data_IF_407303571173
#
_entry.id   IF_407303571173
#
_cell.length_a   1.000
_cell.length_b   1.000
_cell.length_c   1.000
_cell.angle_alpha   90.00
_cell.angle_beta   90.00
_cell.angle_gamma   90.00
#
_symmetry.space_group_name_H-M   'P 1'
#
loop_
_entity.id
_entity.type
_entity.pdbx_description
1 polymer ?
#
# COMPACT_ATOMS: atom_id res chain seq x y z
N UNK A 1 -18.35 13.12 -1.32
CA UNK A 1 -18.90 12.05 -1.91
C UNK A 1 -17.75 11.44 -3.32
N UNK A 2 -18.80 12.81 -4.17
CA UNK A 2 -18.75 13.04 -5.28
C UNK A 2 -16.67 12.33 -5.74
N UNK A 3 -15.70 13.13 -5.06
CA UNK A 3 -14.41 13.00 -5.16
C UNK A 3 -14.08 11.35 -5.07
N UNK A 4 -13.95 11.09 -3.90
CA UNK A 4 -13.49 9.57 -3.39
C UNK A 4 -14.83 8.76 -4.51
N UNK A 5 -15.80 8.43 -5.12
CA UNK A 5 -16.25 7.70 -5.76
C UNK A 5 -15.43 7.65 -7.51
N UNK A 6 -15.31 8.75 -7.47
CA UNK A 6 -14.31 9.36 -8.94
C UNK A 6 -12.91 8.74 -8.78
N UNK A 7 -11.88 8.65 -7.73
CA UNK A 7 -11.12 7.64 -7.74
C UNK A 7 -10.70 6.27 -7.82
N UNK A 8 -12.30 5.72 -7.32
CA UNK A 8 -12.71 4.78 -6.93
C UNK A 8 -12.89 3.97 -8.39
N UNK A 9 -13.79 4.62 -9.25
CA UNK A 9 -14.19 4.43 -10.39
C UNK A 9 -12.81 4.35 -11.12
N UNK A 10 -11.81 5.17 -11.51
CA UNK A 10 -10.73 5.35 -11.98
C UNK A 10 -9.67 4.43 -11.64
N UNK A 11 -9.76 3.79 -10.20
CA UNK A 11 -8.78 2.36 -10.19
C UNK A 11 -9.54 1.62 -10.77
N UNK A 12 -11.03 1.29 -10.26
CA UNK A 12 -11.34 -0.05 -11.03
C UNK A 12 -10.75 -0.16 -12.45
N UNK A 13 -11.51 1.24 -13.42
CA UNK A 13 -11.33 1.02 -14.84
C UNK A 13 -9.86 0.93 -15.28
N UNK A 14 -8.78 1.36 -14.66
CA UNK A 14 -7.30 1.60 -15.04
C UNK A 14 -6.35 0.14 -14.46
N UNK A 15 -7.13 -0.18 -13.11
CA UNK A 15 -6.01 -1.09 -12.22
C UNK A 15 -6.76 -2.35 -12.35
N UNK A 16 -8.16 -2.84 -12.45
CA UNK A 16 -8.92 -4.41 -12.73
C UNK A 16 -8.45 -4.77 -13.31
N UNK A 17 -7.51 -5.04 -14.46
CA UNK A 17 -7.13 -6.03 -15.29
C UNK A 17 -5.96 -6.43 -15.32
N UNK A 18 -5.67 -7.29 -16.39
CA UNK A 18 -4.39 -8.02 -15.88
C UNK A 18 -3.06 -7.06 -16.33
N UNK A 19 -2.53 -5.85 -17.07
CA UNK A 19 -2.82 -5.14 -17.36
C UNK A 19 -2.61 -3.90 -17.09
N UNK A 20 -2.49 -3.07 -15.59
CA UNK A 20 -2.56 -1.95 -15.09
C UNK A 20 -2.09 -0.63 -16.44
N UNK A 21 -3.28 0.37 -16.35
CA UNK A 21 -2.65 1.73 -16.81
C UNK A 21 -2.40 2.51 -15.49
N UNK A 22 -1.18 2.35 -15.12
CA UNK A 22 -0.93 3.10 -14.21
C UNK A 22 -0.60 4.98 -14.84
N UNK A 23 -0.06 5.25 -15.82
CA UNK A 23 -0.47 7.10 -16.64
C UNK A 23 -1.62 6.89 -16.45
N UNK A 24 -2.35 6.54 -16.59
CA UNK A 24 -4.32 6.64 -17.07
C UNK A 24 -4.69 7.13 -15.73
N UNK A 25 -4.46 6.05 -14.89
CA UNK A 25 -4.59 6.31 -13.04
C UNK A 25 -4.44 7.76 -12.20
N UNK A 26 -2.83 7.85 -12.54
CA UNK A 26 -2.30 9.18 -12.17
C UNK A 26 -2.82 10.35 -12.89
N UNK A 27 -2.80 10.99 -13.84
CA UNK A 27 -3.66 11.71 -14.65
C UNK A 27 -5.31 11.31 -14.05
N UNK A 28 -5.69 10.79 -14.00
CA UNK A 28 -7.20 10.75 -13.00
C UNK A 28 -7.07 11.67 -11.83
N UNK A 29 -6.47 10.76 -11.16
CA UNK A 29 -5.89 11.04 -9.44
C UNK A 29 -5.48 12.69 -9.55
N UNK A 30 -4.67 13.43 -10.28
CA UNK A 30 -4.48 14.65 -10.52
C UNK A 30 -4.97 15.50 -10.91
N UNK A 31 -6.49 15.11 -12.04
CA UNK A 31 -7.46 15.59 -12.06
C UNK A 31 -8.59 15.81 -11.21
N UNK A 32 -8.97 14.60 -10.48
CA UNK A 32 -9.68 14.39 -9.24
C UNK A 32 -9.57 15.20 -7.82
N UNK A 33 -8.25 15.35 -7.46
CA UNK A 33 -7.56 16.10 -5.98
C UNK A 33 -6.62 17.31 -6.40
N UNK A 34 -6.76 17.66 -7.66
CA UNK A 34 -5.87 18.86 -8.17
C UNK A 34 -4.33 18.41 -7.08
N UNK A 35 -4.23 17.45 -7.53
CA UNK A 35 -2.44 16.84 -6.67
C UNK A 35 -2.10 16.00 -7.56
N UNK A 36 -0.07 16.41 -7.67
CA UNK A 36 0.43 15.37 -8.13
C UNK A 36 0.36 14.12 -7.45
N UNK A 37 0.55 13.02 -7.50
CA UNK A 37 0.43 11.94 -7.54
C UNK A 37 2.26 10.92 -7.59
N UNK A 38 2.51 10.42 -6.46
CA UNK A 38 3.76 9.37 -6.71
C UNK A 38 3.11 8.30 -6.04
N UNK A 39 2.90 7.32 -6.66
CA UNK A 39 2.74 6.28 -5.79
C UNK A 39 3.94 4.75 -5.91
N UNK A 40 4.73 4.19 -4.72
CA UNK A 40 6.11 3.81 -5.43
C UNK A 40 6.11 3.29 -4.04
N UNK A 41 6.35 1.58 -4.20
CA UNK A 41 6.95 0.76 -2.85
C UNK A 41 8.28 0.94 -3.05
N UNK A 42 8.86 0.65 -1.38
CA UNK A 42 10.39 1.27 -1.11
C UNK A 42 10.98 -0.62 -0.09
N UNK A 43 11.68 -1.10 -1.05
CA UNK A 43 12.23 -2.52 -0.24
C UNK A 43 13.00 -2.02 1.24
N UNK A 44 12.81 -3.29 2.10
CA UNK A 44 13.07 -3.21 3.17
C UNK A 44 14.21 -3.08 3.07
N UNK A 45 14.87 -2.53 4.97
CA UNK A 45 16.48 -2.61 5.22
C UNK A 45 16.66 -3.35 5.61
N UNK A 46 17.47 -4.18 4.94
CA UNK A 46 18.46 -5.99 5.53
C UNK A 46 19.26 -4.95 6.76
N UNK A 47 18.45 -5.28 8.19
CA UNK A 47 19.54 -5.11 9.04
C UNK A 47 20.67 -6.65 9.14
N UNK A 48 21.44 -6.16 8.90
CA UNK A 48 22.93 -6.87 8.24
C UNK A 48 22.99 -7.15 10.00
N UNK A 49 22.88 -7.86 10.99
CA UNK A 49 23.78 -8.00 12.45
C UNK A 49 25.07 -7.70 13.07
N UNK A 50 25.09 -6.65 13.03
CA UNK A 50 26.82 -6.34 13.79
C UNK A 50 27.69 -5.90 12.76
N UNK A 51 27.43 -5.46 11.39
CA UNK A 51 28.41 -4.81 10.30
C UNK A 51 27.85 -3.57 9.64
N UNK A 52 27.99 -1.97 10.70
CA UNK A 52 27.62 -0.77 9.89
C UNK A 52 27.70 -0.75 8.72
N UNK A 53 27.04 -1.13 7.84
CA UNK A 53 26.94 -0.78 6.22
C UNK A 53 26.40 0.35 5.75
N UNK A 54 26.68 1.09 5.13
CA UNK A 54 25.73 2.77 4.43
C UNK A 54 24.57 2.22 4.35
N UNK A 55 23.54 2.88 4.64
CA UNK A 55 21.69 2.49 4.39
C UNK A 55 22.26 2.86 2.93
N UNK A 56 21.33 2.22 2.66
CA UNK A 56 21.60 2.10 0.60
C UNK A 56 20.54 3.23 0.08
N UNK A 57 21.04 4.08 -0.63
CA UNK A 57 20.13 5.15 -1.22
C UNK A 57 18.97 4.95 -1.15
N UNK A 58 17.94 6.06 -1.45
CA UNK A 58 16.54 5.93 -1.30
C UNK A 58 16.33 5.50 -2.87
N UNK A 59 16.88 5.77 -3.69
CA UNK A 59 16.95 5.67 -5.44
C UNK A 59 17.17 4.25 -5.20
N UNK A 60 18.07 3.31 -4.85
CA UNK A 60 18.26 2.30 -5.08
C UNK A 60 16.95 1.29 -3.95
N UNK A 61 16.51 1.69 -3.93
CA UNK A 61 15.09 0.91 -2.92
C UNK A 61 13.86 1.14 -3.21
N UNK A 62 13.66 2.41 -3.72
CA UNK A 62 12.60 2.91 -4.15
C UNK A 62 11.78 2.07 -5.66
N UNK A 63 10.73 1.57 -5.71
CA UNK A 63 10.25 1.31 -7.47
C UNK A 63 9.11 2.21 -7.34
N UNK A 64 8.97 2.76 -8.52
CA UNK A 64 7.78 4.02 -8.59
C UNK A 64 7.03 3.13 -9.37
N UNK A 65 5.51 2.85 -8.99
CA UNK A 65 4.46 2.35 -9.75
C UNK A 65 3.69 3.03 -10.24
N UNK A 66 3.42 4.68 -9.73
CA UNK A 66 2.90 5.42 -10.86
C UNK A 66 3.23 6.99 -10.19
N UNK A 67 3.44 7.88 -11.16
CA UNK A 67 3.34 9.17 -11.05
C UNK A 67 2.12 10.08 -12.40
N UNK A 68 1.87 11.09 -11.53
CA UNK A 68 1.45 12.09 -12.39
C UNK A 68 2.16 13.38 -12.88
N UNK A 69 3.62 12.86 -12.34
CA UNK A 69 4.55 13.67 -12.36
C UNK A 69 6.08 13.31 -12.89
N UNK A 70 6.18 12.29 -13.81
CA UNK A 70 7.33 11.94 -14.39
C UNK A 70 8.95 12.66 -14.41
N UNK A 71 8.20 14.05 -14.54
CA UNK A 71 10.11 14.52 -14.79
C UNK A 71 10.12 15.32 -13.38
N UNK A 72 9.36 15.70 -12.61
CA UNK A 72 9.67 16.10 -11.25
C UNK A 72 10.56 14.52 -10.11
N UNK A 73 9.46 13.37 -10.67
CA UNK A 73 10.23 12.54 -9.96
C UNK A 73 11.86 11.78 -10.28
N UNK A 74 11.68 11.89 -11.45
CA UNK A 74 13.26 11.63 -12.42
C UNK A 74 14.09 12.73 -11.38
N UNK A 75 13.88 13.88 -11.88
CA UNK A 75 14.46 14.95 -11.34
C UNK A 75 15.12 14.73 -9.44
N UNK A 76 13.95 14.65 -8.77
CA UNK A 76 14.24 14.20 -7.27
C UNK A 76 15.47 13.09 -7.36
N UNK A 77 14.74 12.42 -7.55
CA UNK A 77 15.51 10.87 -7.99
C UNK A 77 17.12 10.97 -8.05
N UNK A 78 17.35 12.02 -9.36
CA UNK A 78 19.10 12.14 -9.72
C UNK A 78 20.03 12.60 -9.37
N UNK A 79 19.05 13.80 -8.06
CA UNK A 79 19.69 14.47 -7.35
C UNK A 79 20.18 14.02 -6.33
N UNK A 80 20.18 12.90 -5.90
CA UNK A 80 20.69 11.88 -4.72
C UNK A 80 20.67 12.47 -3.48
N UNK A 81 19.39 13.13 -3.03
CA UNK A 81 19.89 13.90 -1.77
C UNK A 81 20.12 12.67 -0.45
N UNK A 82 21.05 12.65 -0.01
CA UNK A 82 21.86 12.15 1.13
C UNK A 82 21.58 12.43 2.25
N UNK A 83 20.12 13.85 2.26
CA UNK A 83 19.62 13.81 3.66
C UNK A 83 18.18 12.75 3.88
N UNK A 84 18.53 12.38 4.96
CA UNK A 84 17.36 11.66 5.70
C UNK A 84 16.32 11.68 5.27
N UNK A 85 15.31 11.75 5.06
CA UNK A 85 14.19 12.45 5.04
C UNK A 85 13.54 13.13 6.22
N UNK A 86 13.32 13.82 6.66
CA UNK A 86 12.86 14.37 8.33
C UNK A 86 11.65 13.29 9.11
N UNK A 87 11.47 12.59 8.19
CA UNK A 87 10.42 11.58 8.87
C UNK A 87 11.36 10.62 8.52
N UNK A 88 11.75 9.31 9.06
CA UNK A 88 11.73 8.04 8.74
C UNK A 88 10.70 7.41 8.32
N UNK A 89 10.57 6.86 6.80
CA UNK A 89 9.02 6.11 5.85
C UNK A 89 8.73 5.08 6.76
N UNK A 90 9.43 4.47 7.51
CA UNK A 90 9.61 3.07 8.09
C UNK A 90 8.87 3.26 9.86
N UNK A 91 8.81 3.96 10.18
CA UNK A 91 8.04 4.68 11.68
C UNK A 91 7.00 5.32 11.41
N UNK A 92 6.23 5.39 10.53
CA UNK A 92 4.98 6.17 10.48
C UNK A 92 3.92 5.00 10.47
N UNK A 93 2.61 5.32 10.91
CA UNK A 93 1.79 4.54 11.37
C UNK A 93 1.01 4.08 9.97
N UNK A 94 0.65 2.53 9.57
CA UNK A 94 0.46 2.25 8.56
C UNK A 94 -0.56 2.76 8.13
N UNK A 95 -1.38 2.81 7.10
CA UNK A 95 -2.60 3.30 6.54
C UNK A 95 -3.28 4.75 7.46
N UNK A 96 -2.80 5.42 8.24
CA UNK A 96 -2.99 6.73 8.69
C UNK A 96 -1.94 7.86 7.67
N UNK A 97 -2.82 8.57 7.36
CA UNK A 97 -2.34 9.79 6.41
C UNK A 97 -1.73 10.85 7.14
N UNK A 98 -0.39 11.12 7.20
CA UNK A 98 0.40 12.07 7.37
C UNK A 98 1.09 13.58 6.32
N UNK A 99 0.69 14.30 6.83
CA UNK A 99 1.06 16.05 6.07
C UNK A 99 2.58 16.19 6.87
N UNK A 100 3.39 16.60 5.71
CA UNK A 100 4.47 17.58 6.25
C UNK A 100 4.76 18.64 7.55
N UNK A 101 3.03 19.09 7.58
CA UNK A 101 3.56 19.56 8.62
C UNK A 101 3.36 19.51 10.42
N UNK A 102 2.77 18.09 9.96
CA UNK A 102 2.94 17.03 10.99
C UNK A 102 4.07 17.47 11.86
N UNK A 103 5.32 17.30 10.92
CA UNK A 103 6.51 17.46 11.54
C UNK A 103 7.50 18.23 11.11
N UNK A 104 7.05 19.17 10.19
CA UNK A 104 8.33 19.95 9.73
C UNK A 104 7.13 21.50 9.24
N UNK A 105 6.84 22.54 10.00
CA UNK A 105 6.25 24.01 9.40
C UNK A 105 6.82 24.61 8.26
N UNK A 106 6.05 25.21 8.00
CA UNK A 106 6.68 26.05 6.58
C UNK A 106 7.70 26.64 6.34
N UNK A 107 7.90 27.17 7.42
CA UNK A 107 9.07 28.23 8.57
C UNK A 107 10.52 27.40 8.19
N UNK A 108 10.17 26.00 8.79
CA UNK A 108 10.97 25.36 8.62
C UNK A 108 11.27 24.03 7.64
N UNK A 109 10.08 24.14 6.33
CA UNK A 109 10.66 23.54 5.08
C UNK A 109 11.68 24.98 4.48
N UNK A 110 11.27 25.65 4.86
CA UNK A 110 11.31 26.99 3.66
C UNK A 110 13.04 26.93 4.38
N UNK A 111 13.48 26.66 5.76
CA UNK A 111 14.91 27.16 6.28
C UNK A 111 15.49 26.28 6.02
N UNK A 112 15.30 24.79 5.07
CA UNK A 112 16.42 23.35 4.37
C UNK A 112 17.12 24.18 3.14
N UNK A 113 16.90 25.11 2.95
CA UNK A 113 17.51 26.08 1.58
C UNK A 113 17.45 25.63 0.31
N UNK A 114 18.64 24.91 -0.93
CA UNK A 114 18.37 24.52 -1.39
C UNK A 114 17.68 23.27 -1.58
N UNK A 115 17.51 22.58 -0.49
CA UNK A 115 16.42 21.51 -0.96
C UNK A 115 15.23 21.65 -0.91
N UNK A 116 14.62 22.73 -0.11
CA UNK A 116 13.03 23.27 -0.27
C UNK A 116 13.03 23.95 -1.57
N UNK A 117 14.25 25.07 -1.80
CA UNK A 117 14.08 25.81 -3.23
C UNK A 117 14.14 24.56 -4.19
N UNK A 118 14.46 23.70 -4.16
CA UNK A 118 14.55 22.74 -5.50
C UNK A 118 13.13 21.92 -5.23
N UNK A 119 12.59 21.27 -3.93
CA UNK A 119 11.16 21.27 -4.17
C UNK A 119 10.07 22.10 -4.52
N UNK A 120 10.23 23.13 -3.92
CA UNK A 120 9.77 24.44 -4.39
C UNK A 120 9.04 25.00 -5.94
N UNK A 121 10.69 24.44 -6.80
CA UNK A 121 10.83 24.93 -8.09
C UNK A 121 9.91 23.04 -8.80
N UNK A 122 9.54 22.52 -8.43
CA UNK A 122 9.14 21.35 -8.97
C UNK A 122 7.42 21.45 -8.34
N UNK A 123 7.12 22.05 -7.60
CA UNK A 123 5.82 22.34 -7.26
C UNK A 123 5.54 21.49 -5.91
N UNK A 124 6.52 21.20 -5.26
CA UNK A 124 6.19 20.23 -4.31
C UNK A 124 6.01 20.71 -2.53
N UNK A 125 4.95 21.40 -2.21
CA UNK A 125 4.97 21.87 -0.76
C UNK A 125 4.09 21.81 0.01
N UNK A 126 3.05 21.08 0.01
CA UNK A 126 1.89 20.71 0.85
C UNK A 126 2.15 18.98 0.36
N UNK A 127 2.63 17.93 1.08
CA UNK A 127 2.53 17.12 1.43
C UNK A 127 1.67 15.99 1.96
N UNK A 128 1.07 14.94 1.38
CA UNK A 128 0.47 14.16 2.08
C UNK A 128 0.75 12.87 1.70
N UNK A 129 0.95 12.02 2.93
CA UNK A 129 1.68 10.60 2.54
C UNK A 129 0.85 9.72 3.30
N UNK A 130 0.18 8.80 2.61
CA UNK A 130 -0.57 7.03 3.12
C UNK A 130 0.46 6.39 3.04
N UNK A 131 1.20 5.67 4.17
CA UNK A 131 2.05 4.36 4.01
C UNK A 131 1.54 2.85 4.29
N UNK A 132 1.92 2.03 3.66
CA UNK A 132 1.17 0.72 4.27
C UNK A 132 2.58 -0.88 4.50
N UNK A 133 2.43 -1.06 4.97
CA UNK A 133 3.21 -1.82 5.19
C UNK A 133 2.70 -3.53 4.63
N UNK A 134 3.44 -4.03 3.92
CA UNK A 134 3.29 -5.30 3.16
C UNK A 134 4.29 -6.63 3.92
N UNK A 135 3.71 -7.47 3.81
CA UNK A 135 3.91 -9.11 4.46
C UNK A 135 5.39 -9.16 4.46
N UNK A 136 5.88 -8.98 3.20
CA UNK A 136 7.26 -8.81 3.25
C UNK A 136 8.59 -7.85 4.28
N UNK A 137 7.66 -7.00 4.87
CA UNK A 137 8.19 -5.82 5.46
C UNK A 137 8.63 -4.69 4.83
N UNK A 138 8.26 -4.31 3.33
CA UNK A 138 8.52 -3.67 2.11
C UNK A 138 7.41 -2.44 3.17
N UNK A 139 7.68 -1.55 2.57
CA UNK A 139 6.04 -0.21 2.58
C UNK A 139 5.98 0.19 1.03
N UNK A 140 4.96 0.41 1.18
CA UNK A 140 4.27 0.81 -0.13
C UNK A 140 3.65 2.28 0.64
N UNK A 141 3.77 3.39 -0.70
CA UNK A 141 3.44 4.69 -0.29
C UNK A 141 2.50 5.41 -1.35
N UNK A 142 1.82 6.15 -0.73
CA UNK A 142 0.35 6.95 -1.74
C UNK A 142 1.45 8.14 -1.10
N UNK A 143 2.20 9.11 -1.99
CA UNK A 143 2.60 10.20 -1.70
C UNK A 143 1.40 11.31 -2.53
N UNK A 144 1.39 12.06 -1.85
CA UNK A 144 0.44 13.47 -2.93
C UNK A 144 0.99 14.74 -2.54
N UNK A 145 1.31 15.80 -3.38
CA UNK A 145 1.71 17.11 -3.21
C UNK A 145 0.75 17.98 -4.02
N UNK A 146 0.96 19.31 -3.42
CA UNK A 146 0.35 20.71 -4.08
C UNK A 146 1.50 21.63 -4.03
N UNK A 147 1.24 22.81 -4.95
CA UNK A 147 2.25 23.82 -5.13
C UNK A 147 1.87 24.88 -3.81
N UNK A 148 2.69 25.31 -3.24
CA UNK A 148 2.28 26.88 -2.29
C UNK A 148 1.32 27.84 -2.24
N UNK A 149 0.68 28.03 -4.10
CA UNK A 149 -0.34 28.76 -4.34
C UNK A 149 -1.33 28.10 -4.40
N UNK A 150 -1.79 26.58 -3.70
CA UNK A 150 -2.93 25.71 -3.75
C UNK A 150 -3.26 25.55 -2.09
N UNK A 151 -4.41 25.42 -1.85
CA UNK A 151 -4.89 25.02 -0.22
C UNK A 151 -3.96 23.88 -0.20
N UNK A 152 -3.68 23.77 1.13
CA UNK A 152 -3.22 22.46 2.37
C UNK A 152 -4.36 21.69 2.02
N UNK A 153 -3.92 20.37 2.43
CA UNK A 153 -4.83 19.33 2.69
C UNK A 153 -5.78 19.59 4.02
N UNK A 154 -6.93 19.22 3.84
CA UNK A 154 -7.87 19.37 5.02
C UNK A 154 -7.71 18.15 5.91
N UNK A 155 -8.43 17.72 7.03
CA UNK A 155 -8.73 16.58 8.10
C UNK A 155 -9.44 15.28 6.94
N UNK A 156 -10.70 16.28 5.92
CA UNK A 156 -11.57 15.94 5.16
C UNK A 156 -10.71 15.27 4.18
N UNK A 157 -9.80 15.73 3.67
CA UNK A 157 -8.51 14.82 2.42
C UNK A 157 -8.10 13.42 2.85
N UNK A 158 -7.29 14.11 4.55
CA UNK A 158 -6.66 12.88 5.03
C UNK A 158 -8.01 11.64 5.04
N UNK A 159 -8.75 11.71 5.71
CA UNK A 159 -9.85 10.55 6.10
C UNK A 159 -10.39 10.26 4.32
N UNK A 160 -10.23 10.74 3.70
CA UNK A 160 -9.98 9.95 2.29
C UNK A 160 -9.28 9.29 1.51
N UNK A 161 -8.07 10.06 1.71
CA UNK A 161 -6.68 9.14 1.35
C UNK A 161 -6.67 8.03 2.33
N UNK A 162 -7.10 8.12 3.29
CA UNK A 162 -6.75 6.60 4.05
C UNK A 162 -7.39 5.55 3.20
N UNK A 163 -9.25 6.18 3.16
CA UNK A 163 -10.02 5.06 2.51
C UNK A 163 -9.57 4.55 1.28
N UNK A 164 -9.02 5.41 0.48
CA UNK A 164 -8.40 5.32 -0.72
C UNK A 164 -7.62 4.23 -0.56
N UNK A 165 -6.01 4.89 -0.08
CA UNK A 165 -5.21 3.49 0.14
C UNK A 165 -5.56 2.51 0.46
N UNK A 166 -6.63 2.24 1.60
CA UNK A 166 -7.12 0.70 1.92
C UNK A 166 -7.82 0.06 0.52
N UNK A 167 -8.51 1.24 -0.41
CA UNK A 167 -9.12 0.83 -1.71
C UNK A 167 -8.01 -0.25 -2.80
N UNK A 168 -7.29 0.73 -2.65
CA UNK A 168 -5.93 0.74 -4.04
C UNK A 168 -5.36 -0.47 -3.53
N UNK A 169 -4.91 -0.69 -1.91
CA UNK A 169 -4.43 -1.95 -1.61
C UNK A 169 -5.16 -3.22 -1.98
N UNK A 170 -6.22 -2.76 -1.74
CA UNK A 170 -7.65 -4.48 -1.90
C UNK A 170 -7.41 -4.79 -3.49
N UNK A 171 -6.98 -3.40 -4.32
CA UNK A 171 -6.90 -3.98 -5.84
C UNK A 171 -5.70 -4.36 -6.41
N UNK A 172 -4.53 -3.84 -5.58
CA UNK A 172 -3.36 -4.20 -5.48
C UNK A 172 -2.78 -5.47 -4.75
N UNK A 173 -3.41 -5.94 -4.09
CA UNK A 173 -3.13 -7.36 -3.19
C UNK A 173 -2.93 -8.58 -4.13
N UNK A 174 -3.62 -8.16 -5.26
CA UNK A 174 -4.18 -9.45 -6.47
C UNK A 174 -2.94 -9.26 -7.35
N UNK A 175 -2.15 -8.33 -7.53
CA UNK A 175 -1.04 -8.16 -8.46
C UNK A 175 0.54 -8.28 -7.35
N UNK A 176 0.56 -7.84 -6.11
CA UNK A 176 1.48 -7.93 -5.62
C UNK A 176 2.12 -9.29 -4.54
N UNK A 177 0.65 -9.65 -4.34
CA UNK A 177 1.03 -11.03 -2.76
C UNK A 177 1.55 -11.95 -3.73
N UNK A 178 2.04 -12.01 -5.15
CA UNK A 178 2.54 -13.09 -5.89
C UNK A 178 4.04 -13.54 -5.69
N UNK A 179 4.39 -12.66 -4.55
CA UNK A 179 6.06 -12.78 -4.43
C UNK A 179 5.98 -12.84 -2.79
N UNK A 180 6.18 -13.94 -1.81
CA UNK A 180 7.12 -14.34 -1.39
C UNK A 180 6.21 -14.13 0.75
N UNK A 181 5.32 -13.61 0.70
CA UNK A 181 4.89 -13.83 2.11
C UNK A 181 3.12 -13.94 2.19
N UNK A 182 2.66 -14.14 1.35
CA UNK A 182 1.40 -15.12 2.17
C UNK A 182 1.21 -16.25 3.20
N UNK A 183 2.48 -17.20 3.10
CA UNK A 183 2.51 -18.24 3.80
C UNK A 183 2.82 -18.41 5.41
N UNK A 184 3.64 -17.01 5.97
CA UNK A 184 4.26 -16.94 7.31
C UNK A 184 3.01 -16.11 7.94
N UNK A 185 1.90 -15.27 7.54
CA UNK A 185 0.92 -14.59 7.48
C UNK A 185 -0.43 -15.82 8.09
N UNK A 186 -0.61 -16.57 6.91
CA UNK A 186 -2.22 -17.60 6.59
C UNK A 186 -1.44 -18.95 7.77
N UNK A 187 -0.34 -19.42 7.54
CA UNK A 187 0.13 -20.37 9.14
C UNK A 187 -0.05 -19.55 10.23
N UNK A 188 0.20 -18.51 10.97
CA UNK A 188 0.14 -17.61 12.14
C UNK A 188 -1.40 -17.83 12.27
N UNK A 189 -2.11 -17.22 11.36
CA UNK A 189 -3.43 -16.81 11.09
C UNK A 189 -4.16 -18.49 11.74
N UNK A 190 -3.81 -19.63 10.79
CA UNK A 190 -4.00 -20.55 11.12
C UNK A 190 -3.70 -21.55 12.50
N UNK A 191 -2.67 -21.49 13.44
CA UNK A 191 -2.40 -21.46 14.07
C UNK A 191 -3.08 -21.29 15.42
N UNK A 192 -3.45 -19.62 15.27
CA UNK A 192 -4.32 -19.43 15.85
C UNK A 192 -5.73 -19.57 16.61
N UNK A 193 -6.34 -20.15 15.39
CA UNK A 193 -7.72 -20.35 14.96
C UNK A 193 -7.56 -21.64 15.32
N UNK A 194 -6.67 -22.54 15.28
CA UNK A 194 -6.82 -24.23 15.64
C UNK A 194 -7.24 -24.84 14.00
N UNK A 195 -6.58 -24.02 12.80
CA UNK A 195 -6.71 -24.46 11.52
C UNK A 195 -5.66 -25.79 11.23
N UNK A 196 -6.10 -27.19 10.79
CA UNK A 196 -5.07 -28.16 10.34
C UNK A 196 -4.72 -27.66 9.15
N UNK A 197 -3.70 -28.71 8.74
CA UNK A 197 -2.90 -27.94 7.43
C UNK A 197 -3.37 -27.85 5.78
N UNK A 198 -4.29 -28.96 6.28
CA UNK A 198 -5.19 -28.80 4.62
C UNK A 198 -6.10 -27.94 4.81
N UNK A 199 -6.59 -27.44 6.06
CA UNK A 199 -7.90 -25.80 6.07
C UNK A 199 -6.61 -24.33 6.09
N UNK A 200 -5.89 -24.67 6.79
CA UNK A 200 -4.45 -23.87 6.11
C UNK A 200 -4.20 -23.28 4.87
N UNK A 201 -4.18 -24.69 3.87
CA UNK A 201 -3.69 -24.45 2.72
C UNK A 201 -5.17 -23.94 1.66
N UNK A 202 -6.19 -24.24 1.96
CA UNK A 202 -7.55 -23.83 1.57
C UNK A 202 -7.83 -22.43 2.08
N UNK A 203 -7.63 -22.12 3.17
CA UNK A 203 -7.75 -20.66 3.67
C UNK A 203 -6.64 -20.14 2.68
N UNK A 204 -5.57 -20.63 2.20
CA UNK A 204 -4.14 -19.53 1.54
C UNK A 204 -5.02 -19.36 -0.08
N UNK A 205 -5.32 -20.44 0.00
CA UNK A 205 -5.96 -20.70 -1.84
C UNK A 205 -7.60 -19.73 -1.97
N UNK A 206 -8.07 -19.53 -0.85
CA UNK A 206 -9.22 -18.40 -0.55
C UNK A 206 -8.74 -17.04 -0.59
N UNK A 207 -7.96 -16.38 0.24
CA UNK A 207 -7.24 -15.69 0.23
C UNK A 207 -6.46 -14.79 -0.99
N UNK A 208 -5.71 -15.55 -1.98
CA UNK A 208 -5.83 -15.70 -3.17
C UNK A 208 -6.87 -15.30 -4.24
N UNK A 209 -8.16 -15.30 -3.75
CA UNK A 209 -9.26 -15.29 -4.57
C UNK A 209 -9.81 -16.73 -5.48
N UNK A 210 -8.78 -17.98 -4.91
CA UNK A 210 -9.54 -18.80 -6.14
C UNK A 210 -10.74 -19.14 -5.53
N UNK A 211 -11.32 -20.06 -6.30
CA UNK A 211 -13.13 -20.64 -6.18
C UNK A 211 -13.18 -21.39 -5.79
N UNK A 212 -13.71 -22.35 -4.93
CA UNK A 212 -14.42 -23.50 -4.21
C UNK A 212 -13.89 -24.58 -4.95
N UNK A 213 -14.24 -24.43 -6.40
CA UNK A 213 -14.41 -25.36 -7.56
C UNK A 213 -12.57 -25.92 -8.09
N UNK A 214 -12.11 -24.62 -7.95
CA UNK A 214 -10.68 -24.32 -8.43
C UNK A 214 -9.98 -25.22 -7.54
N UNK A 215 -9.95 -24.78 -5.99
CA UNK A 215 -9.48 -25.45 -5.35
C UNK A 215 -9.19 -26.81 -5.12
N UNK A 216 -10.65 -27.15 -5.06
CA UNK A 216 -11.21 -28.68 -5.36
C UNK A 216 -10.03 -29.68 -6.65
N UNK A 217 -9.85 -28.83 -8.14
CA UNK A 217 -9.40 -29.26 -8.86
C UNK A 217 -7.71 -29.55 -8.82
N UNK A 218 -7.38 -28.07 -7.83
CA UNK A 218 -5.92 -27.94 -7.85
C UNK A 218 -5.39 -29.13 -6.96
N UNK A 219 -6.01 -29.50 -5.70
CA UNK A 219 -5.86 -30.38 -4.56
C UNK A 219 -6.34 -31.78 -4.32
N UNK A 220 -6.60 -32.22 -5.94
CA UNK A 220 -7.11 -33.46 -6.16
C UNK A 220 -8.12 -33.74 -5.19
N UNK A 221 -9.24 -32.67 -4.57
CA UNK A 221 -10.29 -32.78 -3.56
C UNK A 221 -11.31 -32.92 -4.24
N UNK A 222 -12.65 -33.50 -3.71
CA UNK A 222 -13.79 -33.15 -3.80
C UNK A 222 -14.06 -32.01 -3.52
N UNK A 223 -15.04 -31.77 -4.20
CA UNK A 223 -15.67 -30.05 -4.21
C UNK A 223 -16.56 -29.99 -2.93
N UNK A 224 -17.41 -31.05 -2.90
CA UNK A 224 -17.88 -31.68 -1.20
C UNK A 224 -16.68 -31.72 0.08
N UNK A 225 -16.07 -31.74 -0.50
CA UNK A 225 -14.80 -31.93 0.95
C UNK A 225 -14.23 -30.40 1.02
N UNK A 226 -14.07 -29.79 -0.01
CA UNK A 226 -13.59 -28.31 0.14
C UNK A 226 -14.18 -27.65 0.75
N UNK A 227 -15.86 -27.67 0.51
CA UNK A 227 -16.94 -26.73 1.05
C UNK A 227 -16.83 -27.27 2.47
N UNK A 228 -16.74 -28.47 2.71
CA UNK A 228 -16.95 -29.12 4.22
C UNK A 228 -15.34 -28.19 5.06
N UNK A 229 -14.46 -28.49 4.89
CA UNK A 229 -13.16 -27.73 5.40
C UNK A 229 -13.46 -26.19 5.21
N UNK A 230 -13.98 -25.76 4.28
CA UNK A 230 -14.59 -24.21 4.36
C UNK A 230 -15.38 -23.71 5.38
N UNK A 231 -16.34 -24.87 5.51
CA UNK A 231 -16.92 -24.64 7.10
C UNK A 231 -16.51 -24.54 7.64
N UNK A 232 -15.59 -25.69 8.16
CA UNK A 232 -14.90 -25.83 9.37
C UNK A 232 -14.18 -24.46 9.58
N UNK A 233 -13.62 -24.20 8.70
CA UNK A 233 -12.72 -22.74 9.02
C UNK A 233 -13.72 -21.83 9.30
N UNK A 234 -14.57 -21.56 8.89
CA UNK A 234 -15.76 -20.54 9.21
C UNK A 234 -16.20 -20.44 10.22
N UNK A 235 -16.38 -21.82 11.27
CA UNK A 235 -16.53 -22.06 12.55
C UNK A 235 -15.46 -21.87 13.34
N UNK A 236 -14.52 -22.58 13.09
CA UNK A 236 -13.11 -21.80 13.68
C UNK A 236 -13.01 -20.52 14.38
N UNK A 237 -12.88 -19.91 12.86
CA UNK A 237 -12.78 -18.34 12.58
C UNK A 237 -14.26 -17.64 13.44
N UNK A 238 -14.94 -18.56 13.50
CA UNK A 238 -16.38 -17.56 14.31
C UNK A 238 -16.96 -16.83 13.33
N UNK A 239 -17.22 -16.93 12.69
CA UNK A 239 -17.49 -15.65 11.45
C UNK A 239 -18.39 -16.26 10.05
N UNK A 240 -19.62 -15.93 9.92
CA UNK A 240 -20.45 -16.46 9.07
C UNK A 240 -20.63 -16.39 7.84
N UNK A 241 -19.64 -15.62 7.33
CA UNK A 241 -19.33 -16.08 5.52
C UNK A 241 -17.97 -16.05 5.10
N UNK A 242 -17.45 -16.57 3.99
CA UNK A 242 -16.16 -15.94 3.33
C UNK A 242 -15.77 -14.38 3.53
N UNK A 243 -16.76 -13.56 3.32
CA UNK A 243 -16.26 -12.40 3.17
C UNK A 243 -15.91 -11.53 4.71
N UNK A 244 -16.35 -12.66 5.43
CA UNK A 244 -15.94 -12.03 7.18
C UNK A 244 -14.81 -12.73 7.62
N UNK A 245 -14.71 -13.77 6.63
CA UNK A 245 -13.12 -14.64 7.09
C UNK A 245 -12.08 -13.75 6.58
N UNK A 246 -12.52 -13.11 5.59
CA UNK A 246 -11.58 -12.45 4.55
C UNK A 246 -10.84 -10.81 5.93
N UNK A 247 -12.62 -10.38 5.94
CA UNK A 247 -12.70 -9.51 6.97
C UNK A 247 -11.47 -9.58 8.02
N UNK A 248 -11.42 -10.82 8.98
CA UNK A 248 -11.19 -10.92 9.98
C UNK A 248 -9.79 -11.46 9.97
N UNK A 249 -9.42 -11.95 9.12
CA UNK A 249 -7.76 -11.92 8.75
C UNK A 249 -7.21 -10.98 8.29
N UNK A 250 -7.25 -10.09 7.33
CA UNK A 250 -7.05 -8.63 7.27
C UNK A 250 -6.82 -7.74 8.66
N UNK A 251 -7.97 -8.06 9.48
CA UNK A 251 -7.90 -7.38 10.55
C UNK A 251 -6.72 -8.02 11.52
N UNK A 252 -6.24 -8.98 11.70
CA UNK A 252 -5.28 -9.47 12.51
C UNK A 252 -3.85 -9.51 12.44
N UNK A 253 -3.71 -9.32 11.14
CA UNK A 253 -2.42 -9.54 10.41
C UNK A 253 -1.82 -7.84 10.53
N UNK A 254 -2.60 -6.83 10.95
CA UNK A 254 -2.54 -5.46 10.85
C UNK A 254 -2.21 -4.97 12.41
N UNK A 255 -2.67 -5.77 13.41
CA UNK A 255 -2.14 -5.42 14.94
C UNK A 255 -1.19 -6.20 15.50
#
# INVERSE_FOLDING_TARGET
MIILEKLYNSAECHLGNSKPDWPAFAADVKQALGSELLFYHLAPVARVSGAQMPAPRWSERVTVIATSNPEAVSDYLSQDYQQEPPVAEDALAPLEPVLRTDFLSDDEFRALGPIADHQIRLGVFHNAMVPARLTDGSTIHLLLWRSEEEENYSERDRQRLALFMRYLLALVDTQFLAADAPDKAVLSFGQRHGLTGAETSILSDLLQGRSPRDIAHQSERSYGTVRWHIQNILEKCQVGSQKDLLREFYRLIHH
#
